data_IF_927181437491
#
_entry.id   IF_927181437491
#
_cell.length_a   1.000
_cell.length_b   1.000
_cell.length_c   1.000
_cell.angle_alpha   90.00
_cell.angle_beta   90.00
_cell.angle_gamma   90.00
#
_symmetry.space_group_name_H-M   'P 1'
#
loop_
_entity.id
_entity.type
_entity.pdbx_description
1 polymer ?
#
# COMPACT_ATOMS: atom_id res chain seq x y z
N UNK A 1 6.01 -6.05 29.40
CA UNK A 1 6.15 -4.99 29.16
C UNK A 1 7.48 -4.72 28.30
N UNK A 2 8.38 -5.24 28.22
CA UNK A 2 9.44 -5.46 27.43
C UNK A 2 9.66 -6.02 26.29
N UNK A 3 8.53 -7.21 26.27
CA UNK A 3 8.44 -7.77 24.70
C UNK A 3 7.71 -6.79 23.67
N UNK A 4 7.15 -5.57 24.09
CA UNK A 4 5.98 -4.69 23.14
C UNK A 4 7.13 -3.41 22.50
N UNK A 5 8.35 -2.97 23.48
CA UNK A 5 8.99 -2.16 23.41
C UNK A 5 10.07 -3.06 22.47
N UNK A 6 10.45 -4.18 22.53
CA UNK A 6 11.61 -4.56 22.02
C UNK A 6 10.55 -5.14 20.30
N UNK A 7 9.57 -5.89 20.46
CA UNK A 7 8.90 -6.12 19.10
C UNK A 7 9.26 -4.68 18.13
N UNK A 8 8.29 -3.63 18.93
CA UNK A 8 8.16 -2.33 18.43
C UNK A 8 9.96 -1.98 17.27
N UNK A 9 10.72 -1.77 18.25
CA UNK A 9 12.36 -1.33 17.71
C UNK A 9 12.40 -2.89 16.57
N UNK A 10 12.21 -3.35 16.77
CA UNK A 10 12.36 -4.88 15.67
C UNK A 10 11.52 -4.93 14.70
N UNK A 11 9.97 -4.37 14.76
CA UNK A 11 9.48 -4.00 13.46
C UNK A 11 10.22 -2.75 13.10
N UNK A 12 10.26 -1.66 13.76
CA UNK A 12 10.83 -0.62 13.27
C UNK A 12 11.84 -0.28 12.04
N UNK A 13 12.51 -1.29 12.84
CA UNK A 13 14.04 -1.61 12.28
C UNK A 13 14.38 -2.69 11.03
N UNK A 14 13.40 -3.41 10.93
CA UNK A 14 13.44 -4.53 9.90
C UNK A 14 12.20 -3.59 8.75
N UNK A 15 11.25 -2.78 8.76
CA UNK A 15 10.23 -2.00 8.28
C UNK A 15 11.33 -0.94 7.44
N UNK A 16 12.11 -0.21 7.96
CA UNK A 16 13.23 0.67 7.82
C UNK A 16 14.05 0.54 6.71
N UNK A 17 14.77 -0.65 7.21
CA UNK A 17 15.59 -1.52 6.12
C UNK A 17 14.54 -2.21 4.81
N UNK A 18 13.76 -2.69 5.18
CA UNK A 18 12.93 -3.01 3.71
C UNK A 18 12.43 -2.00 2.83
N UNK A 19 12.06 -1.01 3.53
CA UNK A 19 11.72 0.48 2.40
C UNK A 19 12.96 0.94 1.93
N UNK A 20 14.04 0.93 2.45
CA UNK A 20 15.23 1.12 1.88
C UNK A 20 15.97 0.22 0.69
N UNK A 21 15.86 -1.33 0.79
CA UNK A 21 16.51 -2.21 0.49
C UNK A 21 15.00 -1.93 -0.95
N UNK A 22 14.45 -2.30 -0.77
CA UNK A 22 12.85 -1.90 -1.91
C UNK A 22 12.69 0.00 -2.46
N UNK A 23 13.42 0.31 -1.47
CA UNK A 23 13.17 1.69 -2.74
C UNK A 23 13.38 1.68 -3.96
N UNK A 24 14.53 1.16 -4.73
CA UNK A 24 14.16 1.78 -6.11
C UNK A 24 13.62 0.61 -6.93
N UNK A 25 12.70 -0.03 -6.62
CA UNK A 25 11.44 -0.78 -6.50
C UNK A 25 9.94 0.18 -6.57
N UNK A 26 10.30 0.55 -5.08
CA UNK A 26 9.06 1.38 -4.68
C UNK A 26 8.77 2.53 -5.90
N UNK A 27 9.54 3.08 -6.31
CA UNK A 27 10.33 4.30 -7.01
C UNK A 27 9.41 4.20 -8.42
N UNK A 28 10.22 3.07 -8.73
CA UNK A 28 9.32 2.19 -9.77
C UNK A 28 8.25 2.26 -10.21
N UNK A 29 7.47 1.42 -9.27
CA UNK A 29 6.12 1.04 -9.26
C UNK A 29 5.44 2.42 -9.18
N UNK A 30 5.92 3.36 -8.47
CA UNK A 30 4.95 4.41 -8.08
C UNK A 30 4.51 5.12 -9.41
N UNK A 31 6.25 5.38 -10.26
CA UNK A 31 6.21 6.40 -11.70
C UNK A 31 4.96 5.49 -12.57
N UNK A 32 5.27 3.85 -12.83
CA UNK A 32 4.62 3.03 -13.66
C UNK A 32 3.22 2.74 -13.53
N UNK A 33 2.17 3.11 -12.05
CA UNK A 33 1.28 3.22 -11.88
C UNK A 33 0.77 4.38 -11.81
N UNK A 34 1.70 5.70 -11.13
CA UNK A 34 1.12 6.89 -11.58
C UNK A 34 0.54 7.27 -13.56
N UNK A 35 1.76 6.91 -14.02
CA UNK A 35 1.15 6.58 -15.53
C UNK A 35 -0.25 5.87 -15.85
N UNK A 36 0.42 4.35 -15.65
CA UNK A 36 -1.12 3.76 -15.85
C UNK A 36 -2.65 4.06 -15.40
N UNK A 37 -2.65 4.95 -14.35
CA UNK A 37 -3.70 5.79 -13.96
C UNK A 37 -4.04 6.73 -14.16
N UNK A 38 -2.96 7.40 -15.47
CA UNK A 38 -3.62 8.44 -16.31
C UNK A 38 -3.97 9.74 -14.91
N UNK A 39 -2.71 9.54 -14.14
CA UNK A 39 -2.69 10.52 -13.18
C UNK A 39 -3.78 10.93 -11.98
N UNK A 40 -4.48 9.96 -11.49
CA UNK A 40 -5.32 9.47 -10.54
C UNK A 40 -4.26 8.77 -9.18
N UNK A 41 -3.14 9.17 -9.33
CA UNK A 41 -2.60 8.96 -8.05
C UNK A 41 -1.62 7.23 -8.35
N UNK A 42 -0.39 7.45 -7.14
CA UNK A 42 -0.24 5.75 -7.13
C UNK A 42 -0.99 5.02 -6.21
N UNK A 43 -1.26 6.21 -4.85
CA UNK A 43 -1.53 5.45 -3.42
C UNK A 43 -3.19 5.56 -3.36
N UNK A 44 -3.51 4.29 -2.96
CA UNK A 44 -4.59 4.60 -2.09
C UNK A 44 -4.66 4.17 -0.37
N UNK A 45 -5.56 4.75 -0.13
CA UNK A 45 -5.91 4.83 1.74
C UNK A 45 -7.04 3.69 1.56
N UNK A 46 -6.83 2.58 2.65
CA UNK A 46 -7.86 1.88 3.30
C UNK A 46 -8.03 1.65 4.36
N UNK A 47 -9.39 1.93 5.34
CA UNK A 47 -9.69 2.17 6.92
C UNK A 47 -9.62 0.95 6.94
N UNK A 48 -8.50 0.56 8.17
CA UNK A 48 -8.72 -0.70 8.66
C UNK A 48 -8.57 -0.37 10.34
N UNK A 49 -9.39 -1.06 10.94
CA UNK A 49 -9.39 -1.40 12.63
C UNK A 49 -8.09 -1.84 13.01
N UNK A 50 -7.37 -0.83 13.93
CA UNK A 50 -6.42 -1.04 14.36
C UNK A 50 -6.59 -1.67 15.97
N UNK A 51 -5.22 -1.56 16.54
CA UNK A 51 -5.18 -1.80 18.03
C UNK A 51 -6.28 -1.38 18.76
N UNK A 52 -6.68 -1.41 19.56
CA UNK A 52 -7.96 -1.18 20.37
C UNK A 52 -8.82 -0.27 19.80
N UNK A 53 -9.38 -1.01 18.61
CA UNK A 53 -10.34 -0.59 17.74
C UNK A 53 -10.04 0.59 17.02
N UNK A 54 -8.93 1.24 17.35
CA UNK A 54 -8.48 2.66 16.88
C UNK A 54 -8.67 2.49 15.42
N UNK A 55 -9.43 3.19 14.26
CA UNK A 55 -9.08 3.17 13.05
C UNK A 55 -8.34 3.92 12.81
N UNK A 56 -7.13 2.87 11.72
CA UNK A 56 -6.16 3.55 11.01
C UNK A 56 -6.14 3.71 9.31
N UNK A 57 -5.37 4.35 9.08
CA UNK A 57 -5.45 4.24 7.14
C UNK A 57 -4.15 3.65 6.70
N UNK A 58 -4.63 2.30 6.06
CA UNK A 58 -3.54 1.60 5.66
C UNK A 58 -3.15 2.36 4.35
N UNK A 59 -2.19 2.66 4.18
CA UNK A 59 -1.63 2.75 2.57
C UNK A 59 -1.02 1.16 1.29
N UNK A 60 -1.65 1.81 0.19
CA UNK A 60 -0.94 0.60 -0.56
C UNK A 60 -0.99 1.62 -1.62
N UNK A 61 -0.18 0.67 -2.98
CA UNK A 61 0.05 0.93 -4.06
C UNK A 61 -1.63 1.01 -4.91
N UNK A 62 -2.37 2.00 -5.58
CA UNK A 62 -3.14 2.14 -6.17
C UNK A 62 -3.12 1.39 -7.88
N UNK A 63 -3.77 0.22 -8.14
CA UNK A 63 -4.01 -0.82 -9.02
C UNK A 63 -4.70 -0.78 -10.24
N UNK A 64 -5.74 -0.16 -9.59
CA UNK A 64 -6.89 0.38 -10.59
C UNK A 64 -7.55 1.70 -10.97
N UNK A 65 -7.25 2.06 -12.06
CA UNK A 65 -7.85 3.26 -12.62
C UNK A 65 -8.89 4.14 -12.15
N UNK A 66 -9.50 5.08 -12.47
CA UNK A 66 -10.79 5.87 -12.60
C UNK A 66 -11.18 6.21 -13.97
N UNK A 67 -11.44 4.89 -14.73
CA UNK A 67 -11.93 5.14 -15.98
C UNK A 67 -13.61 5.20 -15.74
N UNK A 68 -14.43 6.03 -16.20
CA UNK A 68 -15.60 6.05 -16.18
C UNK A 68 -16.38 5.79 -17.82
N UNK A 69 -17.38 5.15 -17.79
CA UNK A 69 -18.67 5.22 -18.73
C UNK A 69 -18.69 6.62 -19.16
N UNK A 70 -19.65 6.46 -20.31
CA UNK A 70 -20.72 7.81 -20.95
C UNK A 70 -21.22 8.23 -20.16
N UNK A 71 -21.64 7.83 -18.77
CA UNK A 71 -22.72 8.76 -18.08
C UNK A 71 -21.91 8.78 -16.59
N UNK A 72 -20.53 8.67 -16.93
CA UNK A 72 -19.89 9.23 -15.33
C UNK A 72 -19.81 8.07 -14.46
N UNK A 73 -20.40 6.83 -14.72
CA UNK A 73 -20.21 5.81 -13.68
C UNK A 73 -18.96 5.11 -13.56
N UNK A 74 -18.16 4.84 -12.40
CA UNK A 74 -17.04 4.27 -12.42
C UNK A 74 -17.19 2.61 -13.54
N UNK A 75 -16.56 1.87 -14.02
CA UNK A 75 -16.65 1.52 -15.35
C UNK A 75 -16.14 -0.21 -14.16
N UNK A 76 -16.41 -0.89 -14.60
CA UNK A 76 -15.88 -2.74 -14.37
C UNK A 76 -14.72 -2.82 -13.25
N UNK A 77 -14.43 -3.53 -11.98
CA UNK A 77 -13.11 -3.52 -11.81
C UNK A 77 -12.24 -4.32 -13.17
N UNK A 78 -12.69 -5.49 -13.74
CA UNK A 78 -11.83 -5.79 -15.11
C UNK A 78 -11.85 -4.78 -16.06
N UNK A 79 -11.79 -3.62 -16.62
CA UNK A 79 -11.77 -3.03 -17.21
C UNK A 79 -11.20 -0.92 -16.34
N UNK A 80 -11.01 -1.35 -15.15
CA UNK A 80 -10.24 -0.30 -14.71
C UNK A 80 -8.74 -0.98 -14.00
N UNK A 81 -8.57 -2.64 -14.13
CA UNK A 81 -7.37 -3.47 -14.08
C UNK A 81 -6.48 -3.13 -14.85
N UNK A 82 -5.29 -2.44 -14.63
CA UNK A 82 -4.19 -2.27 -15.42
C UNK A 82 -3.48 -3.68 -15.45
N UNK A 83 -2.50 -4.03 -16.98
CA UNK A 83 -1.71 -5.29 -16.93
C UNK A 83 -0.71 -5.03 -15.94
N UNK A 84 -0.08 -3.92 -15.47
CA UNK A 84 0.87 -3.41 -14.17
C UNK A 84 -0.15 -3.64 -13.50
N UNK A 85 -1.16 -3.09 -12.84
CA UNK A 85 -1.68 -3.45 -11.38
C UNK A 85 -2.21 -4.87 -11.19
N UNK A 86 -2.39 -5.54 -12.16
CA UNK A 86 -2.26 -7.03 -12.23
C UNK A 86 -1.10 -7.93 -11.98
N UNK A 87 -0.11 -7.05 -12.13
CA UNK A 87 1.52 -7.74 -12.00
C UNK A 87 1.55 -7.25 -10.97
N UNK A 88 1.36 -6.08 -10.02
CA UNK A 88 1.65 -5.53 -8.88
C UNK A 88 0.86 -6.09 -7.69
N UNK A 89 -0.21 -6.24 -8.07
CA UNK A 89 -0.97 -7.89 -7.33
C UNK A 89 -0.70 -8.94 -7.10
N UNK A 90 -0.72 -9.71 -8.02
CA UNK A 90 0.05 -10.99 -8.14
C UNK A 90 1.30 -11.03 -7.57
N UNK A 91 1.92 -10.42 -6.97
CA UNK A 91 3.49 -9.94 -6.49
C UNK A 91 3.27 -9.66 -5.22
N UNK A 92 1.81 -9.20 -5.11
CA UNK A 92 1.76 -8.29 -3.66
C UNK A 92 2.69 -7.55 -3.27
N UNK A 93 3.18 -6.88 -4.06
CA UNK A 93 4.05 -5.48 -4.67
C UNK A 93 3.24 -3.92 -3.91
N UNK A 94 1.87 -4.49 -4.01
CA UNK A 94 0.71 -3.61 -4.25
C UNK A 94 0.97 -2.57 -2.00
N UNK A 95 1.65 -3.81 -1.48
CA UNK A 95 1.45 -3.87 -0.42
C UNK A 95 2.93 -3.20 0.44
N UNK A 96 3.72 -3.02 -0.22
CA UNK A 96 5.37 -2.16 -0.01
C UNK A 96 4.70 -1.01 0.90
N UNK A 97 3.88 -0.42 0.32
CA UNK A 97 3.47 1.21 0.95
C UNK A 97 3.58 0.90 2.72
N UNK A 98 2.70 -0.06 3.24
CA UNK A 98 1.78 -0.48 4.08
C UNK A 98 3.57 -0.81 5.06
N UNK A 99 4.57 -0.91 4.77
CA UNK A 99 5.93 -0.63 5.91
C UNK A 99 5.65 0.85 6.56
N UNK A 100 5.01 2.14 5.22
CA UNK A 100 5.20 3.47 5.90
C UNK A 100 4.39 3.55 7.61
N UNK A 101 2.70 2.33 7.31
CA UNK A 101 2.18 2.11 8.76
C UNK A 101 2.87 1.66 9.86
N UNK A 102 3.96 0.43 9.38
CA UNK A 102 4.56 0.36 10.20
C UNK A 102 5.56 1.16 10.65
N UNK A 103 6.50 1.97 10.26
CA UNK A 103 7.16 2.70 10.80
C UNK A 103 6.59 3.83 11.69
N UNK A 104 5.33 4.74 11.46
CA UNK A 104 4.26 5.29 11.77
C UNK A 104 3.83 4.81 13.15
N UNK A 105 3.64 3.54 13.40
CA UNK A 105 3.11 2.80 14.23
C UNK A 105 1.69 1.86 14.72
N UNK A 106 1.30 2.51 13.40
CA UNK A 106 -0.46 2.31 13.37
C UNK A 106 -0.24 0.82 12.89
N UNK A 107 0.77 0.01 12.43
CA UNK A 107 0.93 -1.52 12.12
C UNK A 107 1.74 -2.21 12.82
N UNK A 108 2.01 -3.51 12.87
CA UNK A 108 3.66 -4.27 13.18
C UNK A 108 3.50 -5.17 11.92
N UNK A 109 4.61 -5.86 11.98
CA UNK A 109 5.04 -6.49 10.71
C UNK A 109 4.52 -8.05 10.87
N UNK A 110 4.09 -8.27 12.29
CA UNK A 110 3.50 -9.39 12.69
C UNK A 110 2.85 -9.58 13.77
N UNK A 111 1.62 -9.74 13.47
CA UNK A 111 0.49 -9.69 14.42
C UNK A 111 -0.34 -8.91 14.56
N UNK A 112 -1.09 -8.55 15.25
CA UNK A 112 -2.63 -7.77 15.18
C UNK A 112 -2.75 -6.55 16.26
#
# INVERSE_FOLDING_TARGET
>A
MYKKLFKRIIDFSLSLMGLVMLSPVFLLLWLWLSIANKGAGAFFTQERPGRNEKIFRVVKFKTMNEKKDADGNLLSDAERLTSIGTLVRKTSLDEIPQLINVLKGDMSLVGV
#
